data_IF_804805636635
#
_entry.id   IF_804805636635
#
_cell.length_a   1.000
_cell.length_b   1.000
_cell.length_c   1.000
_cell.angle_alpha   90.00
_cell.angle_beta   90.00
_cell.angle_gamma   90.00
#
_symmetry.space_group_name_H-M   'P 1'
#
loop_
_entity.id
_entity.type
_entity.pdbx_description
1 polymer ?
#
# COMPACT_ATOMS: atom_id res chain seq x y z
N UNK A 1 19.14 -7.18 49.31
CA UNK A 1 19.56 -6.90 47.82
C UNK A 1 18.46 -7.16 47.03
N UNK A 2 17.64 -6.46 46.55
CA UNK A 2 16.63 -7.19 45.23
C UNK A 2 17.32 -7.26 44.20
N UNK A 3 17.35 -8.54 43.23
CA UNK A 3 17.93 -8.32 41.62
C UNK A 3 16.93 -7.42 40.83
N UNK A 4 17.78 -6.15 40.10
CA UNK A 4 17.11 -5.15 39.29
C UNK A 4 16.92 -6.26 38.28
N UNK A 5 15.37 -5.54 37.83
CA UNK A 5 14.47 -6.46 36.64
C UNK A 5 15.20 -5.68 35.49
N UNK A 6 15.73 -6.55 34.46
CA UNK A 6 16.68 -6.44 33.47
C UNK A 6 15.43 -5.53 32.51
N UNK A 7 15.69 -4.91 32.00
CA UNK A 7 15.34 -3.98 31.11
C UNK A 7 15.43 -4.94 29.54
N UNK A 8 14.83 -5.96 29.38
CA UNK A 8 15.55 -6.24 28.06
C UNK A 8 15.18 -5.23 26.77
N UNK A 9 16.10 -5.42 25.81
CA UNK A 9 16.23 -4.36 24.83
C UNK A 9 14.96 -3.81 23.90
N UNK A 10 14.20 -5.38 23.91
CA UNK A 10 12.97 -5.19 22.90
C UNK A 10 11.70 -4.27 23.54
N UNK A 11 11.79 -4.08 24.70
CA UNK A 11 10.72 -3.20 25.95
C UNK A 11 10.62 -2.33 25.55
N UNK A 12 12.30 -1.78 24.78
CA UNK A 12 11.57 -0.04 24.46
C UNK A 12 11.60 0.11 23.08
N UNK A 13 12.28 -0.71 22.00
CA UNK A 13 11.73 -0.78 21.23
C UNK A 13 10.36 -0.79 19.97
N UNK A 14 9.37 -1.91 20.88
CA UNK A 14 8.40 -1.97 20.41
C UNK A 14 7.43 -0.32 20.71
N UNK A 15 7.25 0.73 21.97
CA UNK A 15 6.67 1.93 21.85
C UNK A 15 7.61 3.01 21.15
N UNK A 16 9.14 2.90 20.47
CA UNK A 16 9.78 3.95 19.92
C UNK A 16 9.31 3.10 18.08
N UNK A 17 8.78 2.33 17.90
CA UNK A 17 8.43 1.71 16.63
C UNK A 17 6.91 2.46 16.78
N UNK A 18 5.92 1.85 17.95
CA UNK A 18 5.03 2.49 17.47
C UNK A 18 4.75 4.19 17.05
N UNK A 19 5.34 5.01 18.05
CA UNK A 19 5.57 5.99 18.38
C UNK A 19 5.98 6.44 16.74
N UNK A 20 6.97 5.77 16.26
CA UNK A 20 7.16 6.72 14.76
C UNK A 20 6.14 6.39 13.62
N UNK A 21 5.49 5.19 13.87
CA UNK A 21 4.44 4.80 12.74
C UNK A 21 3.32 5.93 12.78
N UNK A 22 2.99 6.01 14.28
CA UNK A 22 2.04 6.82 14.49
C UNK A 22 2.43 8.69 13.85
N UNK A 23 3.70 8.73 14.08
CA UNK A 23 4.03 10.35 12.94
C UNK A 23 3.84 10.13 12.22
N UNK A 24 4.33 8.87 11.54
CA UNK A 24 4.56 8.55 10.00
C UNK A 24 2.93 9.02 9.18
N UNK A 25 2.33 8.19 10.25
CA UNK A 25 0.76 8.02 9.22
C UNK A 25 0.26 9.68 9.68
N UNK A 26 0.34 10.00 10.59
CA UNK A 26 0.44 11.93 10.58
C UNK A 26 0.70 12.69 9.72
N UNK A 27 2.05 12.34 9.39
CA UNK A 27 2.43 13.45 8.04
C UNK A 27 1.85 12.70 6.30
N UNK A 28 1.24 11.37 6.61
CA UNK A 28 0.77 10.82 5.39
C UNK A 28 -0.32 10.76 5.15
N UNK A 29 -1.28 11.44 6.29
CA UNK A 29 -2.45 11.67 6.43
C UNK A 29 -2.65 13.15 5.83
N UNK A 30 -1.73 13.74 6.40
CA UNK A 30 -1.62 15.37 6.16
C UNK A 30 -0.96 15.55 4.57
N UNK A 31 -0.60 14.99 3.74
CA UNK A 31 0.09 14.73 2.32
C UNK A 31 -0.78 14.67 2.14
N UNK A 32 -1.72 13.99 1.84
CA UNK A 32 -3.19 12.91 1.60
C UNK A 32 -4.19 14.21 1.27
N UNK A 33 -4.60 14.86 2.52
CA UNK A 33 -4.81 15.93 2.57
C UNK A 33 -4.55 17.25 1.42
N UNK A 34 -3.09 17.45 1.35
CA UNK A 34 -2.44 18.57 1.07
C UNK A 34 -2.56 17.94 -0.81
N UNK A 35 -3.47 17.07 -0.68
CA UNK A 35 -3.15 16.87 -2.51
C UNK A 35 -3.90 17.59 -3.20
N UNK A 36 -3.57 17.99 -4.50
CA UNK A 36 -4.46 18.41 -5.56
C UNK A 36 -5.52 17.85 -6.25
N UNK A 37 -6.60 18.65 -6.54
CA UNK A 37 -7.79 17.86 -7.14
C UNK A 37 -7.28 16.83 -8.60
N UNK A 38 -7.86 16.26 -8.57
CA UNK A 38 -7.11 14.49 -8.96
C UNK A 38 -7.42 15.13 -10.55
N UNK A 39 -8.26 15.83 -10.96
CA UNK A 39 -8.02 16.34 -12.75
C UNK A 39 -6.75 17.37 -12.75
N UNK A 40 -5.67 17.70 -11.77
CA UNK A 40 -4.77 18.93 -11.86
C UNK A 40 -3.39 17.51 -12.56
N UNK A 41 -2.70 17.87 -13.20
CA UNK A 41 -1.86 17.08 -13.44
C UNK A 41 -0.59 17.00 -12.84
N UNK A 42 -0.68 17.24 -11.99
CA UNK A 42 0.77 17.14 -10.67
C UNK A 42 -0.02 15.78 -9.72
N UNK A 43 -1.42 16.01 -10.06
CA UNK A 43 -1.99 15.02 -8.59
C UNK A 43 -1.31 13.33 -8.60
N UNK A 44 -0.99 12.67 -9.70
CA UNK A 44 -1.28 11.56 -9.77
C UNK A 44 0.66 11.24 -9.84
N UNK A 45 1.27 12.16 -10.15
CA UNK A 45 2.95 12.46 -9.43
C UNK A 45 3.20 12.71 -8.28
N UNK A 46 2.04 13.52 -7.04
CA UNK A 46 2.68 13.58 -5.81
C UNK A 46 1.85 12.43 -5.23
N UNK A 47 0.66 11.46 -5.59
CA UNK A 47 0.04 10.62 -5.13
C UNK A 47 1.23 9.31 -5.19
N UNK A 48 2.02 9.39 -6.06
CA UNK A 48 2.73 8.38 -6.05
C UNK A 48 4.04 8.31 -5.76
N UNK A 49 4.00 9.18 -5.03
CA UNK A 49 5.71 9.36 -3.93
C UNK A 49 4.69 9.14 -2.46
N UNK A 50 3.53 9.43 -2.23
CA UNK A 50 3.05 9.01 -0.72
C UNK A 50 2.82 8.02 -1.13
N UNK A 51 2.31 6.90 -1.72
CA UNK A 51 1.83 5.69 -1.96
C UNK A 51 3.10 4.48 -2.17
N UNK A 52 4.06 5.34 -2.44
CA UNK A 52 5.53 4.56 -2.61
C UNK A 52 6.00 4.73 -0.91
N UNK A 53 5.63 5.87 -0.67
CA UNK A 53 6.16 5.91 1.34
C UNK A 53 5.27 4.98 2.23
N UNK A 54 3.95 5.08 1.89
CA UNK A 54 2.95 4.01 2.68
C UNK A 54 3.46 2.37 2.42
N UNK A 55 3.58 2.66 0.86
CA UNK A 55 4.25 1.12 0.76
C UNK A 55 5.29 0.38 1.46
N UNK A 56 6.19 1.36 1.76
CA UNK A 56 7.82 1.06 2.71
C UNK A 56 7.14 0.92 4.30
N UNK A 57 6.20 2.02 4.59
CA UNK A 57 5.99 1.65 6.10
C UNK A 57 4.85 0.19 6.21
N UNK A 58 4.15 0.00 5.80
CA UNK A 58 3.86 -1.22 5.73
C UNK A 58 4.48 -2.12 5.98
N UNK A 59 5.28 -2.57 4.78
CA UNK A 59 6.23 -3.79 4.85
C UNK A 59 7.18 -3.65 6.07
N UNK A 60 7.67 -2.21 6.66
CA UNK A 60 8.17 -2.12 8.01
C UNK A 60 7.13 -2.63 9.25
N UNK A 61 5.96 -2.34 8.94
CA UNK A 61 4.84 -2.48 10.13
C UNK A 61 4.75 -4.01 10.16
N UNK A 62 4.44 -4.93 8.50
CA UNK A 62 4.36 -6.24 8.59
C UNK A 62 5.54 -7.42 9.28
N UNK A 63 6.45 -6.38 9.10
CA UNK A 63 7.65 -7.16 9.46
C UNK A 63 7.81 -7.08 10.92
N UNK A 64 7.55 -5.72 11.75
CA UNK A 64 7.08 -5.76 12.80
C UNK A 64 6.02 -6.71 13.84
N UNK A 65 4.91 -6.60 13.01
CA UNK A 65 3.68 -7.57 13.58
C UNK A 65 4.32 -9.17 13.25
N UNK A 66 4.91 -9.48 12.32
CA UNK A 66 5.47 -10.52 12.34
C UNK A 66 6.36 -11.26 13.39
N UNK A 67 6.76 -10.38 13.96
CA UNK A 67 7.73 -11.26 15.12
C UNK A 67 7.00 -11.61 16.25
N UNK A 68 6.90 -12.76 17.52
CA UNK A 68 6.67 -13.78 18.32
C UNK A 68 6.13 -12.53 18.88
N UNK A 69 6.44 -11.00 19.47
CA UNK A 69 5.84 -10.28 20.44
C UNK A 69 4.84 -9.05 19.89
N UNK A 70 5.11 -9.12 18.66
CA UNK A 70 3.72 -8.42 17.91
C UNK A 70 2.91 -7.44 19.07
N UNK A 71 2.57 -6.27 19.68
CA UNK A 71 1.66 -5.60 20.27
C UNK A 71 0.34 -5.39 19.38
N UNK A 72 -0.58 -5.21 19.69
CA UNK A 72 -1.68 -4.93 19.61
C UNK A 72 -1.80 -3.50 18.57
N UNK A 73 -1.26 -2.45 19.17
CA UNK A 73 -0.72 -1.62 18.52
C UNK A 73 -0.25 -1.61 17.19
N UNK A 74 1.16 -2.20 17.39
CA UNK A 74 1.50 -2.44 15.89
C UNK A 74 0.74 -3.22 14.55
N UNK A 75 -0.51 -3.85 14.50
CA UNK A 75 -1.26 -4.47 14.53
C UNK A 75 -2.51 -3.58 13.83
N UNK A 76 -2.67 -2.61 14.42
CA UNK A 76 -3.44 -1.04 14.43
C UNK A 76 -2.79 -0.25 13.42
N UNK A 77 -1.95 0.02 13.36
CA UNK A 77 -0.99 0.73 12.93
C UNK A 77 -0.60 0.20 11.33
N UNK A 78 -0.57 -1.02 11.29
CA UNK A 78 -0.33 -1.77 9.90
C UNK A 78 -1.82 -1.92 9.29
N UNK A 79 -2.34 -1.97 9.90
CA UNK A 79 -4.41 -1.75 9.33
C UNK A 79 -4.55 0.03 8.91
N UNK A 80 -3.82 0.68 9.37
CA UNK A 80 -4.34 2.27 9.43
C UNK A 80 -3.62 2.49 7.94
N UNK A 81 -2.13 1.86 7.76
CA UNK A 81 -1.27 2.11 6.53
C UNK A 81 -1.82 1.65 5.07
N UNK A 82 -2.31 -0.28 5.57
CA UNK A 82 -2.72 -0.02 4.54
C UNK A 82 -4.24 0.05 3.67
N UNK A 83 -5.17 0.87 4.85
CA UNK A 83 -6.41 1.37 4.64
C UNK A 83 -6.14 3.15 4.12
N UNK A 84 -5.24 3.65 4.40
CA UNK A 84 -4.75 5.11 3.80
C UNK A 84 -4.14 4.39 2.49
N UNK A 85 -3.31 3.52 2.12
CA UNK A 85 -2.79 2.92 0.77
C UNK A 85 -3.99 2.75 -0.21
N UNK A 86 -4.89 1.71 0.38
CA UNK A 86 -6.00 1.69 -0.53
C UNK A 86 -7.28 2.70 -1.05
N UNK A 87 -7.39 3.62 -0.08
CA UNK A 87 -8.08 4.86 -0.46
C UNK A 87 -7.32 5.72 -1.49
N UNK A 88 -5.97 5.77 -1.04
CA UNK A 88 -5.44 6.72 -2.37
C UNK A 88 -5.23 6.36 -3.23
N UNK A 89 -4.78 4.62 -3.71
CA UNK A 89 -4.86 3.69 -4.78
C UNK A 89 -6.14 3.97 -5.43
N UNK A 90 -7.41 4.39 -4.70
CA UNK A 90 -9.09 4.05 -5.32
C UNK A 90 -9.28 5.18 -6.01
N UNK A 91 -8.53 6.50 -5.10
CA UNK A 91 -8.65 8.08 -5.63
C UNK A 91 -7.87 8.14 -6.58
N UNK A 92 -6.53 7.50 -6.73
CA UNK A 92 -5.76 7.81 -7.78
C UNK A 92 -5.92 7.10 -9.22
N UNK A 93 -6.98 5.81 -9.12
CA UNK A 93 -7.42 5.30 -10.10
C UNK A 93 -8.31 6.09 -10.56
N UNK A 94 -9.27 6.82 -10.26
CA UNK A 94 -10.20 8.21 -10.93
C UNK A 94 -9.34 9.45 -12.06
N UNK A 95 -7.76 9.30 -11.53
CA UNK A 95 -7.48 10.41 -11.92
C UNK A 95 -7.51 9.98 -14.22
N UNK A 96 -7.61 11.27 -14.61
CA UNK A 96 -7.26 11.11 -16.15
C UNK A 96 -6.26 10.18 -16.73
N UNK A 97 -4.97 10.68 -15.98
CA UNK A 97 -3.52 10.12 -15.67
C UNK A 97 -3.31 9.20 -14.88
N UNK A 98 -4.30 8.22 -14.47
CA UNK A 98 -3.96 6.83 -13.45
C UNK A 98 -2.97 5.74 -14.21
N UNK A 99 -2.05 5.43 -13.61
CA UNK A 99 -0.89 4.44 -14.29
C UNK A 99 -1.94 3.15 -14.14
N UNK A 100 -1.65 2.47 -15.23
CA UNK A 100 -1.97 0.89 -15.13
C UNK A 100 -2.49 0.25 -14.12
N UNK A 101 -1.01 0.23 -13.25
CA UNK A 101 -1.12 -0.27 -11.41
C UNK A 101 -2.33 0.35 -10.91
N UNK A 102 -2.66 0.84 -10.94
CA UNK A 102 -3.64 2.18 -10.19
C UNK A 102 -4.72 1.60 -10.53
N UNK A 103 -4.98 1.67 -12.11
CA UNK A 103 -6.22 1.26 -12.42
C UNK A 103 -6.90 -0.21 -12.13
N UNK A 104 -6.08 -1.10 -12.36
CA UNK A 104 -6.02 -2.82 -11.97
C UNK A 104 -6.14 -2.58 -10.27
N UNK A 105 -5.77 -2.52 -9.72
CA UNK A 105 -5.89 -2.23 -8.34
C UNK A 105 -7.46 -1.99 -8.34
N UNK A 106 -7.71 -1.28 -8.85
CA UNK A 106 -9.05 -0.56 -8.07
C UNK A 106 -10.51 -1.61 -9.30
N UNK A 107 -10.02 -2.14 -10.31
CA UNK A 107 -11.00 -2.94 -10.99
C UNK A 107 -10.68 -4.38 -10.23
N UNK A 108 -9.83 -4.57 -9.66
CA UNK A 108 -9.78 -6.10 -8.56
C UNK A 108 -10.43 -5.71 -7.24
N UNK A 109 -10.43 -4.57 -6.63
CA UNK A 109 -10.65 -4.27 -5.64
C UNK A 109 -12.05 -4.16 -5.46
N UNK A 110 -12.76 -3.68 -6.44
CA UNK A 110 -14.16 -3.20 -6.79
C UNK A 110 -14.81 -4.85 -7.33
N UNK A 111 -14.15 -6.05 -7.16
CA UNK A 111 -14.70 -6.92 -7.70
C UNK A 111 -14.59 -8.06 -6.91
N UNK A 112 -13.68 -7.64 -5.67
CA UNK A 112 -13.35 -8.49 -3.97
C UNK A 112 -12.28 -9.89 -4.75
N UNK A 113 -11.49 -9.32 -5.70
CA UNK A 113 -10.57 -10.23 -6.17
C UNK A 113 -9.50 -9.97 -5.02
N UNK A 114 -8.46 -10.82 -5.23
CA UNK A 114 -7.04 -11.58 -4.59
C UNK A 114 -6.05 -11.05 -6.08
N UNK A 115 -4.75 -10.78 -5.63
CA UNK A 115 -3.96 -10.28 -6.41
C UNK A 115 -3.33 -11.82 -7.77
N UNK A 116 -3.68 -12.82 -6.73
CA UNK A 116 -3.62 -14.33 -7.40
C UNK A 116 -4.67 -14.21 -8.56
N UNK A 117 -6.08 -14.26 -7.98
CA UNK A 117 -6.47 -14.67 -8.76
C UNK A 117 -6.64 -14.09 -10.06
N UNK A 118 -6.82 -12.43 -9.53
CA UNK A 118 -6.10 -11.35 -10.78
C UNK A 118 -5.53 -11.59 -11.90
N UNK A 119 -4.01 -12.16 -11.28
CA UNK A 119 -3.41 -12.78 -12.05
C UNK A 119 -3.66 -13.75 -12.84
N UNK A 120 -4.25 -14.49 -12.23
CA UNK A 120 -4.64 -16.29 -12.74
C UNK A 120 -5.57 -15.87 -14.13
N UNK A 121 -6.50 -15.16 -14.15
CA UNK A 121 -7.12 -14.75 -14.76
C UNK A 121 -6.69 -13.85 -16.19
N UNK A 122 -5.50 -13.86 -16.17
CA UNK A 122 -4.74 -13.34 -17.83
C UNK A 122 -3.43 -13.82 -17.90
N UNK A 123 -2.73 -15.24 -16.82
CA UNK A 123 -2.03 -15.85 -17.18
C UNK A 123 -0.46 -15.04 -16.75
N UNK A 124 -0.92 -14.43 -16.08
CA UNK A 124 0.97 -13.52 -15.11
C UNK A 124 1.05 -13.82 -13.92
N UNK A 125 1.92 -13.99 -13.05
CA UNK A 125 2.54 -13.99 -12.22
C UNK A 125 2.06 -13.30 -10.97
N UNK A 126 1.49 -13.17 -10.09
CA UNK A 126 1.37 -12.77 -8.90
C UNK A 126 2.24 -11.69 -9.06
N UNK A 127 3.11 -12.07 -8.01
CA UNK A 127 4.28 -11.16 -8.14
C UNK A 127 4.71 -9.90 -8.95
N UNK A 128 4.16 -10.69 -10.49
CA UNK A 128 4.68 -9.00 -11.40
C UNK A 128 3.11 -8.32 -11.34
N UNK A 129 2.11 -9.17 -11.24
CA UNK A 129 1.13 -7.98 -10.81
C UNK A 129 0.97 -7.76 -9.84
N UNK A 130 1.30 -7.60 -8.43
CA UNK A 130 2.31 -6.94 -7.32
C UNK A 130 3.46 -5.95 -7.96
N UNK A 131 3.94 -6.00 -8.80
CA UNK A 131 4.94 -4.65 -8.80
C UNK A 131 4.86 -3.79 -10.20
N UNK A 132 3.49 -4.49 -10.96
CA UNK A 132 2.48 -2.89 -11.80
C UNK A 132 1.68 -2.11 -10.53
N UNK A 133 1.36 -3.03 -9.90
CA UNK A 133 0.11 -2.05 -8.91
C UNK A 133 1.49 -1.59 -8.16
N UNK A 134 2.58 -1.30 -7.91
CA UNK A 134 3.55 -0.92 -7.44
C UNK A 134 3.88 -0.09 -8.14
N UNK A 135 3.94 0.39 -9.04
CA UNK A 135 4.35 1.13 -10.31
C UNK A 135 5.65 0.75 -11.38
N UNK A 136 5.82 -0.79 -11.25
CA UNK A 136 6.72 -0.82 -12.12
C UNK A 136 6.75 -1.04 -13.61
N UNK A 137 7.55 -0.84 -14.38
CA UNK A 137 6.89 -0.60 -16.19
C UNK A 137 6.54 -1.62 -16.40
N UNK A 138 5.80 -2.18 -17.28
CA UNK A 138 5.22 -3.22 -17.70
C UNK A 138 5.99 -3.12 -19.79
N UNK A 139 6.04 -4.18 -19.76
CA UNK A 139 6.02 -4.91 -21.43
C UNK A 139 4.59 -4.62 -22.13
N UNK A 140 4.86 -4.92 -23.25
CA UNK A 140 3.45 -4.19 -23.95
C UNK A 140 2.25 -5.25 -24.09
N UNK A 141 3.20 -6.63 -24.17
CA UNK A 141 2.20 -7.83 -23.36
C UNK A 141 1.68 -7.92 -22.40
N UNK A 142 2.17 -7.66 -21.13
CA UNK A 142 1.56 -7.30 -20.23
C UNK A 142 0.61 -6.50 -20.22
N UNK A 143 1.09 -5.10 -20.70
CA UNK A 143 -0.10 -4.01 -20.68
C UNK A 143 -0.80 -4.36 -21.41
N UNK A 144 -1.33 -5.30 -22.77
CA UNK A 144 -2.39 -5.62 -23.32
C UNK A 144 -3.54 -6.47 -22.49
N UNK A 145 -2.62 -7.73 -21.68
CA UNK A 145 -3.17 -8.33 -20.74
C UNK A 145 -3.98 -7.62 -19.63
N UNK A 146 -3.08 -7.24 -19.09
CA UNK A 146 -3.97 -6.18 -18.15
C UNK A 146 -5.09 -5.07 -18.55
N UNK A 147 -4.83 -4.68 -19.28
CA UNK A 147 -5.84 -3.72 -20.03
C UNK A 147 -7.41 -4.93 -20.15
N UNK A 148 -7.33 -5.95 -20.74
CA UNK A 148 -8.13 -6.51 -20.94
C UNK A 148 -8.99 -6.82 -19.92
N UNK A 149 -8.28 -7.23 -18.63
CA UNK A 149 -8.97 -7.72 -17.39
C UNK A 149 -9.77 -6.39 -16.87
N UNK A 150 -8.96 -5.12 -16.90
CA UNK A 150 -9.72 -3.93 -16.34
C UNK A 150 -11.08 -3.63 -17.43
N UNK A 151 -11.18 -3.77 -18.50
CA UNK A 151 -12.37 -3.97 -19.44
C UNK A 151 -13.55 -4.84 -18.84
N UNK A 152 -12.82 -6.41 -18.67
CA UNK A 152 -13.39 -7.43 -18.02
C UNK A 152 -14.50 -6.96 -17.25
N UNK A 153 -13.91 -6.34 -15.81
CA UNK A 153 -14.11 -5.83 -14.41
C UNK A 153 -15.16 -4.94 -14.16
N UNK A 154 -14.49 -4.06 -15.07
CA UNK A 154 -15.93 -2.52 -15.68
C UNK A 154 -16.62 -2.79 -16.42
N UNK A 155 -16.54 -3.90 -16.92
CA UNK A 155 -18.56 -4.10 -17.27
C UNK A 155 -19.51 -5.18 -16.70
#
# INVERSE_FOLDING_TARGET
>A
MRPDRGQTPDDGEAPAIVGAAEAAMHMFEAAIEALPDQKDGSFVKRADVILTGLRKLEASLALAASRSRATPSVVVALSQARRSYATLMKRAALAPSASLGQQIYAARRGADLTIQEAANGVGLRADLLEAIENGEPTTQEETTKIKALIAALDG
#
